data_IF_887676792432
#
_entry.id   IF_887676792432
#
_cell.length_a   1.000
_cell.length_b   1.000
_cell.length_c   1.000
_cell.angle_alpha   90.00
_cell.angle_beta   90.00
_cell.angle_gamma   90.00
#
_symmetry.space_group_name_H-M   'P 1'
#
loop_
_entity.id
_entity.type
_entity.pdbx_description
1 polymer ?
#
# COMPACT_ATOMS: atom_id res chain seq x y z
N UNK A 1 3.74 -19.47 -16.37
CA UNK A 1 4.03 -19.48 -15.51
C UNK A 1 3.77 -19.30 -14.33
N UNK A 2 3.73 -20.50 -13.68
CA UNK A 2 2.92 -20.95 -12.62
C UNK A 2 3.65 -20.20 -10.92
N UNK A 3 2.18 -19.75 -10.50
CA UNK A 3 2.81 -18.91 -9.75
C UNK A 3 1.93 -20.08 -8.43
N UNK A 4 2.76 -20.43 -7.49
CA UNK A 4 2.32 -21.35 -6.45
C UNK A 4 2.00 -20.66 -5.00
N UNK A 5 1.11 -20.68 -4.47
CA UNK A 5 0.75 -20.09 -3.38
C UNK A 5 1.07 -20.75 -2.51
N UNK A 6 2.30 -20.16 -1.35
CA UNK A 6 2.68 -20.83 -0.36
C UNK A 6 1.61 -20.04 0.66
N UNK A 7 1.12 -21.49 1.48
CA UNK A 7 -0.46 -21.01 2.65
C UNK A 7 0.64 -21.61 3.66
N UNK A 8 0.59 -20.63 4.93
CA UNK A 8 0.59 -21.12 6.30
C UNK A 8 0.33 -19.66 6.99
N UNK A 9 -1.39 -19.89 8.07
CA UNK A 9 -1.60 -19.14 8.76
C UNK A 9 -2.75 -18.46 8.28
N UNK A 10 -3.89 -18.72 8.95
CA UNK A 10 -5.13 -18.24 8.83
C UNK A 10 -5.37 -16.73 8.74
N UNK A 11 -4.85 -15.68 7.55
CA UNK A 11 -4.70 -14.77 7.55
C UNK A 11 -5.35 -14.03 6.04
N UNK A 12 -6.84 -13.80 5.61
CA UNK A 12 -7.22 -13.08 4.83
C UNK A 12 -6.39 -12.73 3.83
N UNK A 13 -6.29 -13.88 2.41
CA UNK A 13 -5.51 -13.54 1.56
C UNK A 13 -6.21 -12.39 0.71
N UNK A 14 -5.31 -11.66 0.56
CA UNK A 14 -5.09 -10.39 -0.33
C UNK A 14 -4.96 -10.94 -2.08
N UNK A 15 -5.88 -10.89 -2.46
CA UNK A 15 -5.30 -11.63 -3.91
C UNK A 15 -5.34 -9.93 -4.58
N UNK A 16 -4.08 -10.12 -5.62
CA UNK A 16 -4.41 -8.79 -6.33
C UNK A 16 -4.48 -9.11 -8.06
N UNK A 17 -6.24 -8.67 -8.49
CA UNK A 17 -5.95 -8.51 -10.03
C UNK A 17 -5.27 -7.50 -11.01
N UNK A 18 -5.17 -6.36 -10.15
CA UNK A 18 -4.01 -5.56 -10.50
C UNK A 18 -2.38 -5.55 -10.48
N UNK A 19 -1.75 -5.05 -11.14
CA UNK A 19 -0.14 -5.22 -10.73
C UNK A 19 0.11 -3.97 -9.47
N UNK A 20 0.08 -4.54 -8.37
CA UNK A 20 1.00 -3.63 -7.51
C UNK A 20 1.27 -2.88 -7.40
N UNK A 21 2.34 -3.16 -8.07
CA UNK A 21 3.76 -2.50 -8.23
C UNK A 21 3.98 -1.83 -9.35
N UNK A 22 3.27 -1.12 -10.03
CA UNK A 22 3.29 -0.20 -10.97
C UNK A 22 2.80 1.13 -10.23
N UNK A 23 1.40 1.04 -10.19
CA UNK A 23 1.78 2.77 -9.43
C UNK A 23 2.41 2.83 -8.14
N UNK A 24 2.98 1.81 -7.39
CA UNK A 24 3.90 2.21 -6.31
C UNK A 24 5.56 2.44 -7.07
N UNK A 25 6.13 2.05 -8.15
CA UNK A 25 6.87 2.53 -8.92
C UNK A 25 6.73 3.95 -9.23
N UNK A 26 5.76 4.31 -9.81
CA UNK A 26 5.26 5.14 -10.28
C UNK A 26 5.44 6.51 -10.03
N UNK A 27 4.84 6.18 -7.97
CA UNK A 27 5.12 7.46 -7.52
C UNK A 27 6.53 7.10 -6.22
N UNK A 28 7.16 6.14 -6.60
CA UNK A 28 8.28 6.21 -5.67
C UNK A 28 9.42 7.93 -5.74
N UNK A 29 9.99 7.91 -7.11
CA UNK A 29 10.97 9.63 -7.13
C UNK A 29 9.80 10.27 -6.77
N UNK A 30 8.84 10.23 -6.34
CA UNK A 30 8.13 11.61 -5.56
C UNK A 30 8.50 11.64 -3.43
N UNK A 31 8.12 10.01 -3.39
CA UNK A 31 8.52 9.64 -2.10
C UNK A 31 9.95 9.82 -1.37
N UNK A 32 10.77 9.54 -2.96
CA UNK A 32 12.14 9.70 -2.66
C UNK A 32 12.53 11.40 -2.07
N UNK A 33 12.19 12.28 -3.25
CA UNK A 33 11.93 13.32 -2.86
C UNK A 33 11.49 14.45 -1.79
N UNK A 34 10.52 13.58 -1.63
CA UNK A 34 9.88 14.55 -0.10
C UNK A 34 10.49 13.36 1.12
N UNK A 35 11.38 12.48 1.22
CA UNK A 35 12.32 12.26 2.10
C UNK A 35 13.59 13.04 2.13
N UNK A 36 14.08 12.99 0.83
CA UNK A 36 15.14 13.81 1.13
C UNK A 36 15.31 15.17 1.63
N UNK A 37 13.77 15.91 1.84
CA UNK A 37 13.41 16.76 2.62
C UNK A 37 13.57 17.00 4.45
N UNK A 38 12.80 17.90 4.86
CA UNK A 38 12.48 17.87 6.43
C UNK A 38 11.39 17.06 6.97
N UNK A 39 10.63 16.57 5.88
CA UNK A 39 9.37 16.28 5.56
C UNK A 39 9.22 14.76 5.87
N UNK A 40 8.28 13.36 6.37
CA UNK A 40 7.65 12.56 6.48
C UNK A 40 7.15 12.01 5.17
N UNK A 41 7.79 11.17 4.01
CA UNK A 41 6.52 10.91 3.07
C UNK A 41 5.64 9.47 3.63
N UNK A 42 4.66 9.84 3.41
CA UNK A 42 3.61 9.20 3.12
C UNK A 42 2.40 8.77 1.94
N UNK A 43 2.03 7.41 1.93
CA UNK A 43 1.08 7.01 1.06
C UNK A 43 -0.38 7.32 1.31
N UNK A 44 -0.87 7.84 0.66
CA UNK A 44 -2.14 8.05 0.60
C UNK A 44 -2.92 7.23 -0.70
N UNK A 45 -4.07 6.27 -0.43
CA UNK A 45 -4.01 5.68 -1.39
C UNK A 45 -5.23 5.06 -1.21
N UNK A 46 -6.03 4.23 -2.28
CA UNK A 46 -7.67 3.85 -2.62
C UNK A 46 -6.97 2.61 -3.12
N UNK A 47 -7.71 1.11 -2.22
CA UNK A 47 -8.09 0.17 -3.01
C UNK A 47 -9.50 -0.33 -3.14
N UNK A 48 -9.89 -0.74 -4.13
CA UNK A 48 -11.11 -0.99 -4.36
C UNK A 48 -11.29 -2.98 -4.66
N UNK A 49 -11.88 -3.40 -3.85
CA UNK A 49 -12.35 -4.75 -3.62
C UNK A 49 -13.09 -5.25 -4.07
N UNK A 50 -13.31 -6.73 -4.91
CA UNK A 50 -14.39 -7.31 -5.35
C UNK A 50 -14.06 -8.81 -5.00
N UNK A 51 -14.78 -9.72 -5.56
CA UNK A 51 -14.86 -10.93 -4.92
C UNK A 51 -13.90 -11.63 -5.56
N UNK A 52 -13.02 -11.22 -6.14
CA UNK A 52 -11.81 -11.81 -6.82
C UNK A 52 -10.43 -11.31 -6.08
N UNK A 53 -10.68 -10.14 -5.16
CA UNK A 53 -9.33 -9.72 -4.50
C UNK A 53 -9.73 -7.98 -4.89
N UNK A 54 -8.59 -7.08 -4.62
CA UNK A 54 -8.54 -6.22 -4.83
C UNK A 54 -8.39 -5.79 -6.78
N UNK A 55 -9.17 -5.19 -7.35
CA UNK A 55 -9.50 -4.89 -8.25
C UNK A 55 -8.68 -3.44 -8.87
N UNK A 56 -8.65 -2.71 -8.20
CA UNK A 56 -8.02 -1.14 -8.44
C UNK A 56 -7.26 -0.88 -7.58
N UNK A 57 -6.45 0.18 -8.04
CA UNK A 57 -5.13 0.61 -6.81
C UNK A 57 -4.93 2.12 -7.42
N UNK A 58 -5.10 2.80 -6.36
CA UNK A 58 -4.65 4.47 -6.66
C UNK A 58 -3.93 4.49 -5.79
N UNK A 59 -2.82 5.49 -5.90
CA UNK A 59 -1.86 5.48 -4.50
C UNK A 59 -1.38 7.37 -4.87
N UNK A 60 -0.59 7.91 -4.37
CA UNK A 60 0.23 8.86 -4.50
C UNK A 60 0.85 9.28 -2.98
N UNK A 61 1.80 9.67 -3.21
CA UNK A 61 2.99 10.42 -2.15
C UNK A 61 2.51 11.58 -1.67
N UNK A 62 2.63 12.19 -0.21
CA UNK A 62 2.28 13.83 0.19
C UNK A 62 3.61 13.58 1.63
N UNK A 63 3.64 14.56 1.41
CA UNK A 63 4.99 15.46 2.99
C UNK A 63 3.60 15.74 3.59
N UNK A 64 3.94 14.68 4.97
CA UNK A 64 3.52 15.37 6.71
C UNK A 64 5.04 15.50 6.99
N UNK A 65 4.50 16.56 8.54
CA UNK A 65 5.18 16.88 9.49
C UNK A 65 5.57 15.48 10.61
N UNK A 66 4.46 14.80 10.48
CA UNK A 66 4.26 13.85 11.73
C UNK A 66 4.15 12.39 11.15
N UNK A 67 4.64 11.70 11.65
CA UNK A 67 4.16 9.67 11.45
C UNK A 67 2.34 9.72 11.03
N UNK A 68 1.78 9.72 10.53
CA UNK A 68 0.13 9.61 10.16
C UNK A 68 0.15 8.44 9.67
N UNK A 69 -0.44 7.55 10.79
CA UNK A 69 -1.66 6.24 10.31
C UNK A 69 -2.63 5.83 10.27
N UNK A 70 -3.43 5.60 8.90
CA UNK A 70 -4.77 5.61 9.07
C UNK A 70 -5.50 4.68 8.12
N UNK A 71 -6.00 4.39 8.44
CA UNK A 71 -6.54 2.55 7.19
C UNK A 71 -7.96 2.82 7.87
N UNK A 72 -9.11 3.01 6.61
CA UNK A 72 -10.28 3.14 7.01
C UNK A 72 -10.87 2.02 5.72
N UNK A 73 -11.91 1.06 6.45
CA UNK A 73 -12.50 0.02 5.36
C UNK A 73 -13.80 0.58 5.61
N UNK A 74 -14.19 0.73 3.96
CA UNK A 74 -16.30 0.47 3.79
C UNK A 74 -16.41 -0.01 2.57
N UNK A 75 -17.39 -1.12 3.26
CA UNK A 75 -17.54 -1.69 2.15
C UNK A 75 -16.97 -2.85 1.41
N UNK A 76 -16.62 -2.30 0.00
CA UNK A 76 -15.28 -2.51 -1.34
C UNK A 76 -14.50 -1.39 -1.45
N UNK A 77 -14.34 -0.50 -0.66
CA UNK A 77 -13.26 0.37 -0.54
C UNK A 77 -12.25 0.50 0.87
N UNK A 78 -10.79 0.57 1.03
CA UNK A 78 -10.38 0.64 1.54
C UNK A 78 -9.54 1.97 1.45
N UNK A 79 -9.32 3.14 2.27
CA UNK A 79 -8.32 3.94 2.42
C UNK A 79 -7.44 4.02 3.56
N UNK A 80 -6.33 4.45 2.84
CA UNK A 80 -4.86 4.47 3.97
C UNK A 80 -4.44 5.97 3.65
N UNK A 81 -3.41 6.44 4.67
CA UNK A 81 -2.23 6.99 4.88
C UNK A 81 -1.14 6.32 5.85
N UNK A 82 -0.32 6.25 4.83
CA UNK A 82 0.59 5.15 5.86
C UNK A 82 2.00 6.00 6.10
N UNK A 83 3.00 6.20 6.76
CA UNK A 83 4.33 6.73 6.49
C UNK A 83 4.97 5.77 6.08
N UNK A 84 5.83 6.16 5.04
CA UNK A 84 7.05 5.38 4.48
C UNK A 84 8.28 5.82 4.83
N UNK A 85 8.98 5.33 4.69
CA UNK A 85 10.76 5.22 4.12
C UNK A 85 11.41 4.99 2.94
N UNK A 86 12.43 6.20 2.44
CA UNK A 86 12.36 5.92 1.25
C UNK A 86 13.81 4.52 0.90
N UNK A 87 14.60 4.29 2.17
CA UNK A 87 15.52 3.31 2.49
C UNK A 87 14.64 1.59 2.14
N UNK A 88 13.21 1.54 2.29
CA UNK A 88 12.58 0.47 2.58
C UNK A 88 11.86 0.34 1.02
N UNK A 89 12.16 1.15 0.38
CA UNK A 89 11.70 0.90 -1.12
C UNK A 89 10.15 0.57 -1.52
N UNK A 90 9.71 0.28 -2.54
CA UNK A 90 8.99 -0.07 -3.31
C UNK A 90 8.39 -1.54 -2.77
N UNK A 91 9.15 -2.43 -2.73
CA UNK A 91 8.76 -3.37 -2.05
C UNK A 91 8.44 -3.63 -0.38
N UNK A 92 9.09 -2.84 0.59
CA UNK A 92 8.83 -2.23 1.88
C UNK A 92 7.20 -1.49 2.23
N UNK A 93 7.25 -0.46 1.00
CA UNK A 93 5.62 -0.05 1.15
C UNK A 93 5.06 -1.12 0.70
N UNK A 94 4.51 -1.77 -0.23
CA UNK A 94 4.21 -3.13 -0.61
C UNK A 94 4.12 -3.62 0.60
N UNK A 95 5.20 -4.27 1.22
CA UNK A 95 4.69 -5.10 2.52
C UNK A 95 4.00 -3.95 3.76
N UNK A 96 4.19 -3.36 4.25
CA UNK A 96 3.28 -2.04 4.99
C UNK A 96 2.02 -2.51 4.66
N UNK A 97 1.63 -1.84 3.23
CA UNK A 97 0.10 -2.03 2.80
C UNK A 97 -0.18 -2.83 2.87
N UNK A 98 0.09 -4.09 2.64
CA UNK A 98 -0.14 -5.75 2.81
C UNK A 98 0.04 -5.79 4.61
N UNK A 99 0.63 -4.92 5.47
CA UNK A 99 0.36 -5.92 7.31
C UNK A 99 -1.12 -4.71 7.64
N UNK A 100 -1.07 -3.30 6.38
CA UNK A 100 -2.34 -2.40 7.19
C UNK A 100 -3.57 -3.15 6.28
N UNK A 101 -3.77 -3.80 5.61
CA UNK A 101 -4.92 -4.42 5.42
C UNK A 101 -5.13 -5.74 6.24
N UNK A 102 -4.31 -6.52 6.89
CA UNK A 102 -4.40 -7.49 7.95
C UNK A 102 -5.67 -7.18 8.72
N UNK A 103 -5.81 -5.85 9.12
CA UNK A 103 -6.73 -5.59 9.93
C UNK A 103 -7.99 -4.67 10.03
N UNK A 104 -8.04 -4.83 8.10
CA UNK A 104 -9.17 -3.93 7.63
C UNK A 104 -10.30 -4.63 7.04
N UNK A 105 -9.68 -5.57 6.48
CA UNK A 105 -10.55 -6.75 5.64
C UNK A 105 -11.10 -8.42 7.33
#
# INVERSE_FOLDING_TARGET
MNTRVVSNGSGAYVSWVVNPFEPLYKIWPEVARIGNGEAIPHLVGTLKLSTKGVVDFDVRAVAHEKPTELVFSDRNEVLFILPVKVEDGVEGAYLKIMKSLEGAL
#
